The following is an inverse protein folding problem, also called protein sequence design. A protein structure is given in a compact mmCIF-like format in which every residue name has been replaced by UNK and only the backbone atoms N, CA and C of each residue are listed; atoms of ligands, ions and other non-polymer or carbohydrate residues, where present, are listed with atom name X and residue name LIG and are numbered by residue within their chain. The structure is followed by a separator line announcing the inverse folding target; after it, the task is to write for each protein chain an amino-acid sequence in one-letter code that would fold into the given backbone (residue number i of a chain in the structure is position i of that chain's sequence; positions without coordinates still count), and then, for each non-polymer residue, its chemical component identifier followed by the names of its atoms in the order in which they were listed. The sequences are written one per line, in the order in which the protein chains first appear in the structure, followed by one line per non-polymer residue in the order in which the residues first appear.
data_IF_045814945753
#
_entry.id   IF_045814945753
#
_cell.length_a   1.000
_cell.length_b   1.000
_cell.length_c   1.000
_cell.angle_alpha   90.00
_cell.angle_beta   90.00
_cell.angle_gamma   90.00
#
_symmetry.space_group_name_H-M   'P 1'
#
loop_
_entity.id
_entity.type
_entity.pdbx_description
1 polymer ?
#
# COMPACT_ATOMS: atom_id res chain seq x y z
N UNK A 1 2.37 -25.63 9.53
CA UNK A 1 2.45 -25.67 10.39
C UNK A 1 1.00 -24.77 10.83
N UNK A 2 0.44 -25.48 12.13
CA UNK A 2 -1.04 -25.37 12.16
C UNK A 2 -1.03 -23.42 13.05
N UNK A 3 -1.95 -23.21 12.64
CA UNK A 3 -2.49 -21.51 12.88
C UNK A 3 -2.95 -21.27 14.12
N UNK A 4 -1.99 -21.59 15.10
CA UNK A 4 -2.45 -21.51 16.56
C UNK A 4 -1.97 -21.02 17.72
N UNK A 5 -0.83 -19.89 17.48
CA UNK A 5 -0.15 -18.73 17.86
C UNK A 5 -0.49 -17.73 17.60
N UNK A 6 -1.69 -17.15 18.51
CA UNK A 6 -2.05 -15.69 18.33
C UNK A 6 -0.88 -14.62 18.58
N UNK A 7 -0.01 -14.79 17.65
CA UNK A 7 1.00 -13.53 17.36
C UNK A 7 0.76 -11.96 17.17
N UNK A 8 0.79 -10.99 17.71
CA UNK A 8 0.39 -9.85 17.10
C UNK A 8 1.56 -9.27 16.08
N UNK A 9 1.85 -10.02 15.14
CA UNK A 9 3.11 -10.09 14.47
C UNK A 9 3.34 -8.58 13.55
N UNK A 10 1.60 -7.53 13.90
CA UNK A 10 1.79 -6.68 12.92
C UNK A 10 2.65 -5.56 13.93
N UNK A 11 3.02 -6.08 15.25
CA UNK A 11 3.71 -5.21 16.68
C UNK A 11 5.44 -6.20 16.48
N UNK A 12 5.24 -7.31 16.03
CA UNK A 12 6.75 -7.68 16.39
C UNK A 12 7.54 -8.08 14.88
N UNK A 13 6.84 -8.29 14.24
CA UNK A 13 7.55 -8.53 12.74
C UNK A 13 6.35 -8.09 11.53
N UNK A 14 6.17 -6.65 11.34
CA UNK A 14 5.29 -6.17 10.40
C UNK A 14 5.31 -6.32 8.77
N UNK A 15 7.04 -6.85 8.83
CA UNK A 15 6.81 -6.85 7.20
C UNK A 15 6.08 -8.21 7.20
N UNK A 16 6.63 -9.16 8.22
CA UNK A 16 6.04 -10.56 7.50
C UNK A 16 4.56 -10.62 7.96
N UNK A 17 4.20 -9.66 8.69
CA UNK A 17 2.68 -10.30 9.27
C UNK A 17 2.27 -9.44 7.51
N UNK A 18 2.70 -8.59 6.71
CA UNK A 18 2.15 -8.26 5.36
C UNK A 18 2.63 -8.88 4.59
N UNK A 19 3.45 -9.67 5.04
CA UNK A 19 3.73 -11.10 3.32
C UNK A 19 2.37 -11.86 3.84
N UNK A 20 2.34 -12.56 5.18
CA UNK A 20 1.67 -13.54 5.24
C UNK A 20 -0.07 -12.94 4.96
N UNK A 21 -0.31 -12.04 5.31
CA UNK A 21 -1.52 -11.66 4.57
C UNK A 21 -2.11 -10.35 3.08
N UNK A 22 -0.63 -10.38 2.92
CA UNK A 22 -1.07 -9.38 1.51
C UNK A 22 -0.26 -9.82 0.48
N UNK A 23 1.20 -10.05 0.54
CA UNK A 23 1.66 -10.18 -0.12
C UNK A 23 1.81 -11.76 -1.14
N UNK A 24 1.95 -12.83 -0.13
CA UNK A 24 1.59 -14.25 -0.25
C UNK A 24 0.13 -14.64 -0.94
N UNK A 25 -0.62 -14.24 -0.62
CA UNK A 25 -2.12 -13.98 -1.00
C UNK A 25 -2.58 -13.67 -2.64
N UNK A 26 -1.63 -12.38 -2.50
CA UNK A 26 -1.44 -11.54 -3.91
C UNK A 26 -0.57 -12.36 -5.34
N UNK A 27 0.69 -12.95 -4.60
CA UNK A 27 1.28 -13.97 -5.48
C UNK A 27 0.70 -14.84 -6.08
N UNK A 28 -0.54 -15.32 -5.38
CA UNK A 28 -1.08 -16.79 -6.37
C UNK A 28 -1.98 -15.95 -7.64
N UNK A 29 -2.59 -14.74 -7.18
CA UNK A 29 -3.27 -14.26 -8.15
C UNK A 29 -2.57 -13.55 -9.02
N UNK A 30 -1.64 -13.32 -9.12
CA UNK A 30 -0.64 -12.71 -9.89
C UNK A 30 0.17 -13.76 -10.88
N UNK A 31 0.26 -14.94 -10.61
CA UNK A 31 0.77 -15.84 -11.75
C UNK A 31 -0.49 -16.16 -12.82
N UNK A 32 -2.05 -15.50 -12.50
CA UNK A 32 -2.93 -16.01 -13.18
C UNK A 32 -3.32 -15.06 -13.99
N UNK A 33 -2.95 -13.72 -14.17
CA UNK A 33 -3.04 -12.57 -15.15
C UNK A 33 -1.45 -11.77 -15.69
N UNK A 34 -1.68 -11.12 -17.16
CA UNK A 34 -0.82 -10.68 -17.71
C UNK A 34 -0.48 -9.01 -16.86
N UNK A 35 -1.27 -8.56 -16.34
CA UNK A 35 -1.17 -6.98 -16.31
C UNK A 35 -2.35 -6.38 -14.58
N UNK A 36 -0.48 -5.99 -13.67
CA UNK A 36 -1.85 -5.84 -12.20
C UNK A 36 -1.49 -4.04 -12.68
N UNK A 37 -2.91 -3.51 -12.20
CA UNK A 37 -2.64 -2.32 -12.35
C UNK A 37 -3.37 -1.95 -11.24
N UNK A 38 -2.20 -0.77 -10.86
CA UNK A 38 -2.61 -0.37 -9.43
C UNK A 38 -2.37 1.53 -9.31
N UNK A 39 -3.52 1.84 -8.28
CA UNK A 39 -3.33 3.30 -7.84
C UNK A 39 -2.53 4.18 -6.95
N UNK A 40 -0.30 3.51 -7.36
CA UNK A 40 0.35 4.66 -6.36
C UNK A 40 0.83 5.61 -7.33
N UNK A 41 1.21 6.75 -6.42
CA UNK A 41 1.44 7.74 -6.91
C UNK A 41 3.03 8.72 -6.74
N UNK A 42 3.94 8.32 -7.03
CA UNK A 42 5.32 9.41 -7.10
C UNK A 42 5.26 10.15 -6.34
N UNK A 43 4.02 10.94 -5.72
CA UNK A 43 3.86 12.36 -4.48
C UNK A 43 3.42 11.52 -2.95
N UNK A 44 3.62 10.05 -3.21
CA UNK A 44 2.83 9.38 -1.58
C UNK A 44 4.47 9.18 -1.03
N UNK A 45 5.69 8.78 -1.52
CA UNK A 45 6.52 8.54 -0.65
C UNK A 45 7.83 8.60 -1.72
N UNK A 46 9.00 8.78 -1.23
CA UNK A 46 10.48 8.40 -1.59
C UNK A 46 11.20 7.11 -2.45
N UNK A 47 9.98 6.38 -2.05
CA UNK A 47 9.71 4.68 -2.51
C UNK A 47 9.33 4.85 -4.03
N UNK A 48 7.94 5.51 -4.09
CA UNK A 48 6.82 5.12 -4.87
C UNK A 48 7.54 6.26 -5.95
N UNK A 49 8.13 7.40 -5.66
CA UNK A 49 8.71 8.51 -6.83
C UNK A 49 9.77 7.60 -7.43
N UNK A 50 10.34 6.65 -7.11
CA UNK A 50 11.30 5.55 -7.81
C UNK A 50 10.86 4.66 -9.05
N UNK A 51 9.37 4.32 -8.95
CA UNK A 51 8.82 3.86 -9.58
C UNK A 51 8.00 4.10 -10.87
N UNK A 52 8.10 3.32 -11.89
CA UNK A 52 7.84 3.34 -13.74
C UNK A 52 6.91 3.70 -13.72
N UNK A 53 5.70 4.18 -15.00
CA UNK A 53 4.89 3.85 -15.30
C UNK A 53 4.46 2.75 -15.82
N UNK A 54 5.49 2.06 -16.12
CA UNK A 54 5.51 0.03 -16.30
C UNK A 54 6.89 -0.37 -15.83
N UNK A 55 6.31 -1.25 -15.19
CA UNK A 55 7.09 -2.19 -14.04
C UNK A 55 6.93 -3.29 -14.47
N UNK A 56 8.09 -4.54 -13.94
CA UNK A 56 7.68 -5.92 -13.79
C UNK A 56 7.37 -6.26 -12.13
N UNK A 57 6.30 -7.22 -12.12
CA UNK A 57 6.06 -7.89 -10.89
C UNK A 57 6.12 -9.17 -11.42
N UNK A 58 6.73 -10.42 -10.19
CA UNK A 58 6.58 -11.60 -10.04
C UNK A 58 6.16 -12.40 -11.25
N UNK A 59 6.21 -13.74 -11.97
CA UNK A 59 5.09 -13.90 -12.61
C UNK A 59 5.28 -13.83 -14.14
N UNK A 60 6.39 -12.69 -14.53
CA UNK A 60 6.58 -11.54 -15.28
C UNK A 60 5.22 -11.00 -15.90
N UNK A 61 4.54 -10.68 -14.73
CA UNK A 61 3.06 -9.71 -14.95
C UNK A 61 3.60 -8.40 -15.36
N UNK A 62 3.00 -7.74 -15.84
CA UNK A 62 3.50 -5.89 -16.36
C UNK A 62 2.76 -5.30 -15.30
N UNK A 63 3.18 -4.55 -14.16
CA UNK A 63 2.78 -3.50 -13.29
C UNK A 63 2.53 -2.36 -13.54
N UNK A 64 1.43 -2.27 -13.85
CA UNK A 64 1.04 -0.47 -14.65
C UNK A 64 0.69 0.36 -13.62
N UNK A 65 1.03 1.63 -13.75
CA UNK A 65 0.64 2.85 -12.46
C UNK A 65 0.20 4.02 -13.14
N UNK A 66 -1.07 3.96 -13.93
CA UNK A 66 -1.75 4.63 -14.92
C UNK A 66 -2.02 6.30 -13.72
N UNK A 67 -1.70 6.45 -12.64
CA UNK A 67 -1.87 7.23 -11.88
C UNK A 67 -0.41 7.78 -11.29
N UNK A 68 0.69 7.28 -11.89
CA UNK A 68 1.89 7.33 -11.23
C UNK A 68 2.35 8.82 -10.86
N UNK A 69 2.05 10.34 -11.88
CA UNK A 69 2.15 11.10 -12.13
C UNK A 69 1.08 12.34 -11.36
N UNK A 70 0.18 11.98 -11.28
CA UNK A 70 -1.04 12.40 -10.25
C UNK A 70 -0.84 12.61 -9.09
N UNK A 71 -1.27 13.93 -8.73
CA UNK A 71 -1.07 14.50 -7.34
C UNK A 71 -2.57 14.39 -6.71
N UNK A 72 -2.52 14.39 -5.32
CA UNK A 72 -3.21 14.56 -4.10
C UNK A 72 -4.33 15.29 -4.87
N UNK A 73 -4.30 16.47 -5.23
CA UNK A 73 -5.12 17.61 -5.65
C UNK A 73 -5.46 17.37 -7.00
N UNK A 74 -4.93 16.10 -8.09
CA UNK A 74 -5.65 15.93 -9.13
C UNK A 74 -6.92 14.75 -8.91
N UNK A 75 -6.35 13.85 -8.05
CA UNK A 75 -7.52 12.89 -7.26
C UNK A 75 -8.88 13.51 -6.49
N UNK A 76 -8.62 14.74 -5.86
CA UNK A 76 -9.27 14.98 -5.54
C UNK A 76 -10.54 16.03 -6.64
N UNK A 77 -9.81 16.55 -7.36
CA UNK A 77 -10.32 17.11 -8.34
C UNK A 77 -11.10 15.75 -9.20
N UNK A 78 -10.80 15.15 -9.25
CA UNK A 78 -11.38 14.11 -10.06
C UNK A 78 -12.81 13.70 -9.43
N UNK A 79 -12.44 13.27 -8.24
CA UNK A 79 -13.22 12.77 -7.23
C UNK A 79 -14.68 13.58 -7.37
N UNK A 80 -14.35 14.74 -7.13
CA UNK A 80 -15.14 15.80 -7.24
C UNK A 80 -16.30 15.99 -8.37
N UNK A 81 -15.50 15.87 -9.24
CA UNK A 81 -16.14 16.41 -10.60
C UNK A 81 -17.05 15.23 -11.10
N UNK A 82 -16.50 13.69 -10.70
CA UNK A 82 -17.39 12.44 -11.50
C UNK A 82 -18.25 12.32 -10.35
N UNK A 83 -18.15 13.54 -8.98
CA UNK A 83 -19.02 12.58 -7.84
C UNK A 83 -19.11 11.27 -7.38
N UNK A 84 -17.52 11.20 -7.42
CA UNK A 84 -17.27 9.80 -6.81
C UNK A 84 -17.56 9.46 -5.39
N UNK A 85 -17.93 8.02 -4.78
CA UNK A 85 -18.10 7.92 -3.46
C UNK A 85 -16.93 8.03 -2.82
N UNK A 86 -16.91 8.80 -1.76
CA UNK A 86 -15.73 8.65 -0.38
C UNK A 86 -15.63 7.45 0.73
N UNK A 87 -14.09 7.48 0.84
CA UNK A 87 -14.32 6.29 1.80
C UNK A 87 -14.88 7.29 3.35
N UNK A 88 -15.96 6.28 3.70
CA UNK A 88 -16.30 7.01 5.50
C UNK A 88 -15.22 7.84 6.01
N UNK A 89 -14.00 7.11 6.39
CA UNK A 89 -13.03 7.36 7.43
C UNK A 89 -12.63 8.77 6.88
N UNK A 90 -12.70 8.67 5.86
CA UNK A 90 -12.30 10.48 5.05
C UNK A 90 -13.03 11.63 6.21
N UNK A 91 -14.17 11.21 5.95
CA UNK A 91 -14.64 12.31 7.13
C UNK A 91 -14.28 12.65 8.26
N UNK A 92 -13.56 11.23 8.97
CA UNK A 92 -13.10 11.14 10.16
C UNK A 92 -11.78 11.36 10.36
N UNK A 93 -11.70 12.10 9.61
CA UNK A 93 -9.76 12.63 8.96
C UNK A 93 -8.28 11.69 9.06
N UNK A 94 -8.79 10.40 8.35
CA UNK A 94 -8.08 9.46 7.94
C UNK A 94 -7.40 9.63 6.38
N UNK A 95 -6.36 9.99 6.30
CA UNK A 95 -5.59 10.28 4.64
C UNK A 95 -5.40 9.30 4.66
N UNK A 96 -4.45 8.61 4.83
CA UNK A 96 -4.35 6.84 4.16
C UNK A 96 -4.44 5.56 5.12
N UNK A 97 -5.17 4.82 4.02
CA UNK A 97 -6.19 3.99 5.35
C UNK A 97 -5.58 3.02 5.19
N UNK A 98 -5.39 1.62 5.85
CA UNK A 98 -4.59 0.03 5.97
C UNK A 98 -5.36 -0.66 6.68
N UNK A 99 -4.38 -1.49 7.40
CA UNK A 99 -4.86 -2.21 8.45
C UNK A 99 -5.05 -1.76 9.64
N UNK A 100 -6.43 -1.83 9.90
CA UNK A 100 -6.61 -0.94 11.34
C UNK A 100 -5.45 -1.13 12.69
N UNK A 101 -4.27 -1.57 12.99
CA UNK A 101 -3.60 -1.51 13.98
C UNK A 101 -2.20 -0.89 12.90
N UNK A 102 -2.18 -0.67 12.07
CA UNK A 102 -1.07 0.07 11.59
C UNK A 102 -1.58 1.26 10.46
N UNK A 103 -2.87 1.74 10.95
CA UNK A 103 -3.48 3.38 10.73
C UNK A 103 -3.72 4.02 11.62
N UNK A 104 -3.52 5.23 11.99
CA UNK A 104 -4.09 6.33 12.32
C UNK A 104 -4.22 7.62 11.27
N UNK A 105 -5.04 8.58 12.41
CA UNK A 105 -5.21 10.12 11.58
C UNK A 105 -3.54 10.82 11.87
N UNK A 106 -3.44 11.45 10.75
CA UNK A 106 -1.84 12.42 10.79
C UNK A 106 -2.06 13.88 11.74
N UNK A 107 -1.17 14.14 12.35
CA UNK A 107 -1.55 15.61 12.73
C UNK A 107 -1.14 16.71 12.32
N UNK A 108 -1.63 17.88 12.34
CA UNK A 108 -0.95 19.31 11.09
C UNK A 108 0.02 18.79 11.05
N UNK A 109 0.88 18.93 9.46
CA UNK A 109 1.99 19.31 9.45
C UNK A 109 2.47 18.43 8.93
N UNK A 110 2.38 16.86 9.42
CA UNK A 110 2.40 15.43 8.80
C UNK A 110 2.26 15.17 6.83
N UNK A 111 3.25 14.16 6.73
CA UNK A 111 3.23 13.74 5.70
C UNK A 111 1.89 12.70 5.41
N UNK A 112 0.99 12.59 4.32
CA UNK A 112 0.08 12.18 3.95
C UNK A 112 0.10 10.11 4.28
N UNK A 113 1.41 10.07 4.61
CA UNK A 113 1.35 8.57 5.08
C UNK A 113 1.68 8.43 6.53
N UNK A 114 2.32 9.46 6.89
CA UNK A 114 2.86 9.20 8.37
C UNK A 114 1.78 8.69 9.37
N UNK A 115 0.77 8.13 8.57
CA UNK A 115 -0.42 7.82 9.27
C UNK A 115 -0.51 6.31 9.67
N UNK A 116 0.51 5.64 8.86
CA UNK A 116 0.94 4.53 8.47
C UNK A 116 2.23 4.12 9.33
N UNK A 117 2.00 2.69 10.28
CA UNK A 117 3.19 2.19 10.64
C UNK A 117 3.86 3.24 11.90
N UNK A 118 3.03 4.05 12.39
CA UNK A 118 3.40 5.19 13.19
C UNK A 118 4.11 4.31 14.08
N UNK A 119 5.04 4.53 14.89
CA UNK A 119 6.49 4.97 15.29
C UNK A 119 7.52 2.81 15.34
N UNK A 120 6.89 2.58 14.14
CA UNK A 120 7.67 1.70 13.57
C UNK A 120 8.77 1.70 12.68
N UNK A 121 9.92 1.36 12.49
CA UNK A 121 10.95 1.52 11.04
C UNK A 121 10.47 1.65 9.52
N UNK A 122 9.07 0.97 9.34
CA UNK A 122 8.55 0.47 8.27
C UNK A 122 7.53 1.65 7.05
N UNK A 123 8.20 2.26 6.11
CA UNK A 123 7.98 3.02 5.39
C UNK A 123 7.02 2.53 4.18
N UNK A 124 6.65 1.25 3.89
CA UNK A 124 6.36 0.78 2.92
C UNK A 124 6.20 -0.85 3.19
N UNK A 125 4.24 -0.72 2.38
CA UNK A 125 4.02 -2.17 2.37
C UNK A 125 4.85 -3.15 1.24
N UNK A 126 4.64 -4.28 1.88
CA UNK A 126 5.34 -5.35 1.08
C UNK A 126 4.72 -5.66 -0.06
N UNK A 127 3.48 -4.76 -0.84
CA UNK A 127 3.00 -4.96 -1.85
C UNK A 127 3.81 -3.81 -2.96
N UNK A 128 4.62 -2.97 -2.21
CA UNK A 128 5.20 -1.79 -2.94
C UNK A 128 6.72 -1.96 -3.03
N UNK A 129 7.24 -3.00 -2.29
CA UNK A 129 8.54 -2.96 -2.15
C UNK A 129 9.14 -4.34 -3.07
N UNK A 130 10.13 -4.49 -3.41
CA UNK A 130 10.85 -5.49 -4.08
C UNK A 130 11.47 -6.24 -2.55
N UNK A 131 11.11 -5.87 -1.57
CA UNK A 131 11.89 -6.36 -0.37
C UNK A 131 11.66 -7.91 0.41
N UNK A 132 10.36 -8.27 -0.21
CA UNK A 132 10.04 -9.18 0.28
C UNK A 132 9.94 -10.78 -0.32
N UNK A 133 11.03 -11.34 -0.62
CA UNK A 133 11.51 -12.86 -0.92
C UNK A 133 12.07 -13.14 0.49
N UNK A 134 11.25 -13.48 1.51
CA UNK A 134 11.87 -14.21 2.35
C UNK A 134 11.85 -15.67 1.99
N UNK A 135 13.04 -16.61 1.56
CA UNK A 135 13.26 -17.67 1.02
C UNK A 135 12.83 -18.72 2.62
N UNK A 136 12.17 -19.50 2.52
CA UNK A 136 12.43 -20.26 3.69
C UNK A 136 13.42 -21.09 3.71
#
# INVERSE_FOLDING_TARGET
ATRTEGNLLFTSDPDYCCYLNKVQPLDQILAEHDVWINGVRSDQSNVRAELKTEDFAPHHVIRFHPMLDWTKQMVWAYIKEHKLPRHPMDELGYVSIGCEPCTRKILPGEDDRAGRWFGMKKNECGLNTNLVIKNN
#
